data_IF_358407995530
#
_entry.id   IF_358407995530
#
_cell.length_a   1.000
_cell.length_b   1.000
_cell.length_c   1.000
_cell.angle_alpha   90.00
_cell.angle_beta   90.00
_cell.angle_gamma   90.00
#
_symmetry.space_group_name_H-M   'P 1'
#
loop_
_entity.id
_entity.type
_entity.pdbx_description
1 polymer ?
#
# COMPACT_ATOMS: atom_id res chain seq x y z
N UNK A 1 23.54 51.92 -21.44
CA UNK A 1 25.18 51.75 -21.56
C UNK A 1 25.42 50.50 -21.50
N UNK A 2 25.97 49.13 -22.46
CA UNK A 2 26.10 49.33 -24.16
C UNK A 2 25.64 47.88 -24.22
N UNK A 3 24.94 47.70 -25.50
CA UNK A 3 25.07 47.70 -26.49
C UNK A 3 26.49 46.43 -26.97
N UNK A 4 25.92 45.63 -28.14
CA UNK A 4 27.13 45.08 -29.19
C UNK A 4 27.01 43.28 -28.58
N UNK A 5 26.82 42.03 -29.23
CA UNK A 5 26.90 41.98 -30.58
C UNK A 5 26.52 40.93 -31.03
N UNK A 6 25.43 40.69 -32.32
CA UNK A 6 25.27 39.89 -33.25
C UNK A 6 25.73 39.70 -34.15
N UNK A 7 26.46 38.06 -33.76
CA UNK A 7 27.00 37.62 -35.33
C UNK A 7 26.30 36.29 -35.50
N UNK A 8 25.16 36.35 -36.36
CA UNK A 8 24.78 35.45 -37.27
C UNK A 8 26.17 34.48 -37.90
N UNK A 9 25.97 33.28 -37.97
CA UNK A 9 26.98 32.56 -39.08
C UNK A 9 26.36 31.00 -39.15
N UNK A 10 25.88 30.55 -40.84
CA UNK A 10 24.82 29.63 -41.01
C UNK A 10 25.90 28.60 -41.22
N UNK A 11 24.49 27.75 -41.41
CA UNK A 11 24.84 26.02 -42.80
C UNK A 11 25.06 25.17 -41.40
N UNK A 12 24.60 23.64 -41.72
CA UNK A 12 23.73 23.49 -43.02
C UNK A 12 23.72 21.64 -42.52
N UNK A 13 22.66 20.81 -42.42
CA UNK A 13 22.06 19.52 -42.70
C UNK A 13 22.74 18.42 -41.89
N UNK A 14 21.75 17.28 -41.77
CA UNK A 14 22.21 15.75 -41.75
C UNK A 14 22.33 15.37 -40.17
N UNK A 15 20.49 14.93 -39.78
CA UNK A 15 20.21 13.66 -39.28
C UNK A 15 21.28 12.79 -38.48
N UNK A 16 21.40 12.79 -37.17
CA UNK A 16 21.57 11.72 -36.58
C UNK A 16 20.57 11.64 -35.40
N UNK A 17 19.76 11.08 -35.54
CA UNK A 17 18.50 10.53 -34.85
C UNK A 17 19.34 10.22 -33.01
N UNK A 18 18.96 11.09 -32.10
CA UNK A 18 19.46 10.63 -31.15
C UNK A 18 19.29 9.65 -30.66
N UNK A 19 19.72 8.47 -30.04
CA UNK A 19 19.69 7.40 -29.71
C UNK A 19 18.10 7.43 -28.71
N UNK A 20 17.32 6.65 -29.17
CA UNK A 20 15.78 6.33 -28.32
C UNK A 20 16.46 5.37 -27.58
N UNK A 21 16.43 6.03 -26.39
CA UNK A 21 16.64 4.93 -25.18
C UNK A 21 15.38 3.89 -25.50
N UNK A 22 15.76 2.72 -25.55
CA UNK A 22 15.12 1.74 -25.14
C UNK A 22 14.12 1.42 -23.98
N UNK A 23 13.33 2.05 -23.69
CA UNK A 23 12.60 2.46 -22.50
C UNK A 23 13.41 1.82 -21.50
N UNK A 24 14.30 2.52 -20.48
CA UNK A 24 13.92 1.87 -19.05
C UNK A 24 12.94 1.71 -18.38
N UNK A 25 12.34 0.32 -19.45
CA UNK A 25 10.88 -0.32 -18.29
C UNK A 25 11.29 -0.33 -16.94
N UNK A 26 10.75 -0.28 -16.06
CA UNK A 26 11.24 -0.93 -14.74
C UNK A 26 10.61 -1.83 -14.83
N UNK A 27 11.43 -2.98 -15.30
CA UNK A 27 10.72 -4.30 -15.66
C UNK A 27 10.23 -4.75 -14.72
N UNK A 28 8.08 -5.29 -14.67
CA UNK A 28 7.46 -5.39 -13.94
C UNK A 28 8.27 -6.01 -12.60
N UNK A 29 8.51 -5.30 -11.49
CA UNK A 29 8.86 -5.33 -10.23
C UNK A 29 7.96 -6.71 -9.57
N UNK A 30 6.70 -6.94 -9.93
CA UNK A 30 5.77 -7.47 -9.41
C UNK A 30 4.51 -7.67 -10.65
N UNK A 31 4.00 -9.37 -10.51
CA UNK A 31 2.95 -9.69 -11.54
C UNK A 31 1.80 -8.95 -10.52
N UNK A 32 1.14 -8.42 -11.98
CA UNK A 32 -0.29 -7.52 -11.47
C UNK A 32 -1.14 -8.70 -10.67
N UNK A 33 -1.20 -9.63 -11.17
CA UNK A 33 -2.24 -11.05 -10.88
C UNK A 33 -1.88 -11.14 -9.73
N UNK A 34 -0.22 -11.69 -9.40
CA UNK A 34 0.57 -11.66 -7.81
C UNK A 34 -0.18 -10.76 -6.86
N UNK A 35 0.03 -9.38 -7.07
CA UNK A 35 -0.12 -8.02 -6.35
C UNK A 35 -1.87 -8.32 -6.12
N UNK A 36 -2.90 -8.88 -7.35
CA UNK A 36 -4.09 -8.71 -7.07
C UNK A 36 -4.80 -9.81 -5.99
N UNK A 37 -4.04 -10.84 -6.17
CA UNK A 37 -3.92 -11.95 -5.38
C UNK A 37 -4.29 -11.81 -3.88
N UNK A 38 -3.02 -11.18 -3.47
CA UNK A 38 -2.39 -10.19 -2.61
C UNK A 38 -3.40 -9.57 -1.75
N UNK A 39 -3.90 -8.60 -2.25
CA UNK A 39 -4.87 -7.50 -2.05
C UNK A 39 -6.27 -7.88 -1.68
N UNK A 40 -7.17 -8.97 -2.96
CA UNK A 40 -7.79 -9.95 -1.99
C UNK A 40 -7.66 -10.86 -0.40
N UNK A 41 -6.50 -11.54 -0.52
CA UNK A 41 -6.26 -12.00 0.60
C UNK A 41 -6.22 -11.24 1.62
N UNK A 42 -5.50 -10.45 1.88
CA UNK A 42 -5.56 -8.43 2.22
C UNK A 42 -6.91 -8.40 3.22
N UNK A 43 -7.61 -7.85 1.78
CA UNK A 43 -9.03 -7.58 2.60
C UNK A 43 -10.09 -8.55 3.24
N UNK A 44 -9.82 -9.75 2.45
CA UNK A 44 -10.33 -10.97 3.87
C UNK A 44 -9.94 -11.37 4.79
N UNK A 45 -8.12 -11.20 5.08
CA UNK A 45 -7.61 -11.42 6.38
C UNK A 45 -7.94 -10.24 6.74
N UNK A 46 -8.43 -8.86 7.03
CA UNK A 46 -9.06 -7.84 7.64
C UNK A 46 -10.04 -8.06 8.44
N UNK A 47 -11.09 -8.86 7.18
CA UNK A 47 -12.45 -8.70 7.51
C UNK A 47 -13.05 -9.78 8.64
N UNK A 48 -11.94 -10.89 8.73
CA UNK A 48 -12.05 -12.32 9.43
C UNK A 48 -10.89 -11.58 10.77
N UNK A 49 -9.97 -11.20 10.63
CA UNK A 49 -9.30 -10.33 11.93
C UNK A 49 -10.62 -9.51 12.69
N UNK A 50 -10.86 -8.57 12.09
CA UNK A 50 -12.23 -7.89 12.52
C UNK A 50 -13.53 -8.86 13.38
N UNK A 51 -13.76 -9.31 12.98
CA UNK A 51 -14.55 -10.63 13.61
C UNK A 51 -14.38 -11.31 14.31
N UNK A 52 -13.14 -12.09 14.55
CA UNK A 52 -12.39 -12.49 16.05
C UNK A 52 -12.17 -11.73 16.89
N UNK A 53 -11.85 -10.89 16.40
CA UNK A 53 -11.17 -9.54 17.78
C UNK A 53 -12.85 -9.74 18.60
N UNK A 54 -13.87 -9.03 17.63
CA UNK A 54 -14.85 -8.90 18.12
C UNK A 54 -15.69 -9.60 19.18
N UNK A 55 -14.98 -11.63 18.78
CA UNK A 55 -15.75 -12.42 19.39
C UNK A 55 -15.47 -12.76 20.77
N UNK A 56 -13.33 -12.31 20.70
CA UNK A 56 -13.01 -12.66 21.70
C UNK A 56 -13.15 -11.45 22.91
N UNK A 57 -13.44 -10.09 22.24
CA UNK A 57 -13.78 -9.03 22.98
C UNK A 57 -14.93 -9.13 24.48
N UNK A 58 -16.14 -9.93 23.34
CA UNK A 58 -17.64 -10.04 23.94
C UNK A 58 -16.98 -11.41 24.80
N UNK A 59 -16.50 -12.21 24.94
CA UNK A 59 -16.33 -12.88 25.82
C UNK A 59 -15.37 -12.78 26.79
N UNK A 60 -14.34 -11.44 26.53
CA UNK A 60 -13.89 -11.11 27.58
C UNK A 60 -14.32 -10.39 28.96
N UNK A 61 -15.98 -9.30 28.14
CA UNK A 61 -16.54 -8.92 28.50
C UNK A 61 -17.51 -9.59 29.72
N UNK A 62 -17.89 -10.92 29.10
CA UNK A 62 -18.88 -11.58 29.36
C UNK A 62 -18.09 -12.00 31.08
N UNK A 63 -16.23 -12.33 31.00
CA UNK A 63 -15.52 -13.07 31.85
C UNK A 63 -15.92 -12.07 33.04
N UNK A 64 -15.54 -10.71 32.68
CA UNK A 64 -15.16 -9.96 33.75
C UNK A 64 -17.05 -10.14 34.65
N UNK A 65 -18.07 -10.53 34.35
CA UNK A 65 -19.09 -10.70 35.47
C UNK A 65 -18.83 -11.61 36.29
N UNK A 66 -17.91 -12.62 35.84
CA UNK A 66 -17.61 -13.25 37.10
C UNK A 66 -16.37 -13.73 37.90
N UNK A 67 -15.63 -12.81 37.12
CA UNK A 67 -14.06 -11.90 38.02
C UNK A 67 -13.79 -10.86 37.96
N UNK A 68 -13.41 -10.50 39.28
CA UNK A 68 -13.55 -8.97 39.65
C UNK A 68 -11.95 -8.63 40.52
N UNK A 69 -11.74 -9.02 40.78
CA UNK A 69 -10.42 -9.08 41.28
C UNK A 69 -8.90 -8.05 40.40
N UNK A 70 -7.36 -7.84 41.15
CA UNK A 70 -6.63 -7.64 40.93
C UNK A 70 -5.74 -7.76 39.71
N UNK A 71 -6.33 -9.52 39.57
CA UNK A 71 -5.85 -9.67 38.71
C UNK A 71 -5.92 -9.98 37.05
N UNK A 72 -7.41 -10.04 37.57
CA UNK A 72 -8.82 -9.41 35.86
C UNK A 72 -8.15 -8.12 35.78
N UNK A 73 -8.31 -7.25 36.71
CA UNK A 73 -7.75 -5.19 36.00
C UNK A 73 -6.35 -5.78 35.87
N UNK A 74 -5.36 -6.06 35.98
CA UNK A 74 -3.70 -6.60 35.62
C UNK A 74 -3.78 -6.96 34.11
N UNK A 75 -5.01 -8.09 34.18
CA UNK A 75 -4.87 -9.00 32.49
C UNK A 75 -5.67 -7.92 31.75
N UNK A 76 -6.77 -7.51 31.82
CA UNK A 76 -7.64 -6.58 31.29
C UNK A 76 -6.21 -5.58 30.53
N UNK A 77 -5.62 -4.37 31.32
CA UNK A 77 -4.84 -3.46 30.76
C UNK A 77 -4.09 -4.35 29.67
N UNK A 78 -3.13 -5.15 29.60
CA UNK A 78 -2.50 -6.42 28.99
C UNK A 78 -3.09 -6.32 27.78
N UNK A 79 -4.34 -7.03 28.11
CA UNK A 79 -5.87 -7.74 26.53
C UNK A 79 -5.80 -6.15 25.73
N UNK A 80 -6.65 -5.20 26.73
CA UNK A 80 -6.61 -3.98 25.46
C UNK A 80 -5.51 -3.23 25.03
N UNK A 81 -4.31 -3.08 25.14
CA UNK A 81 -2.94 -2.84 24.45
C UNK A 81 -2.96 -4.03 23.40
N UNK A 82 -2.88 -5.17 23.78
CA UNK A 82 -2.85 -5.86 22.39
C UNK A 82 -4.27 -5.52 21.28
N UNK A 83 -5.92 -5.49 21.80
CA UNK A 83 -6.48 -5.73 20.65
C UNK A 83 -6.06 -4.43 20.39
N UNK A 84 -5.59 -2.71 20.86
CA UNK A 84 -5.04 -1.80 20.43
C UNK A 84 -4.05 -1.57 19.51
N UNK A 85 -3.17 -2.83 19.43
CA UNK A 85 -1.73 -3.40 18.46
C UNK A 85 -3.30 -4.07 16.63
N UNK A 86 -3.93 -4.69 17.11
CA UNK A 86 -4.39 -5.42 15.88
C UNK A 86 -4.95 -4.27 15.21
N UNK A 87 -6.16 -3.17 15.96
CA UNK A 87 -7.02 -2.30 15.60
C UNK A 87 -6.22 -1.09 14.76
N UNK A 88 -4.75 -1.39 15.16
CA UNK A 88 -3.93 -0.39 14.19
C UNK A 88 -3.17 -1.05 12.96
N UNK A 89 -3.02 -2.45 12.81
CA UNK A 89 -2.99 -2.79 11.71
C UNK A 89 -4.06 -3.25 10.68
N UNK A 90 -5.06 -3.15 11.11
CA UNK A 90 -6.39 -3.38 10.25
C UNK A 90 -6.59 -2.06 9.71
N UNK A 91 -6.65 -0.82 10.11
CA UNK A 91 -6.94 0.69 9.54
C UNK A 91 -5.93 0.72 8.68
N UNK A 92 -4.09 0.13 9.33
CA UNK A 92 -3.39 1.19 8.37
C UNK A 92 -3.41 -0.07 6.88
N UNK A 93 -3.62 -1.28 7.24
CA UNK A 93 -3.94 -2.60 5.56
C UNK A 93 -5.01 -2.16 5.26
N UNK A 94 -5.81 -1.41 5.44
CA UNK A 94 -6.96 -1.11 4.77
C UNK A 94 -7.20 0.23 4.05
N UNK A 95 -6.02 1.36 4.75
CA UNK A 95 -5.70 2.44 3.91
C UNK A 95 -4.76 2.11 2.81
N UNK A 96 -4.13 1.18 2.48
CA UNK A 96 -3.11 0.51 1.54
C UNK A 96 -4.06 -0.42 0.42
N UNK A 97 -4.83 -0.93 0.70
CA UNK A 97 -5.95 -1.69 -0.29
C UNK A 97 -6.16 -0.87 -1.35
N UNK A 98 -6.63 0.46 -1.96
CA UNK A 98 -7.05 1.31 -2.64
C UNK A 98 -5.66 1.27 -3.55
N UNK A 99 -4.56 1.81 -2.99
CA UNK A 99 -3.21 2.07 -3.36
C UNK A 99 -2.84 0.62 -4.33
N UNK A 100 -2.87 -0.78 -3.40
CA UNK A 100 -2.40 -1.55 -3.97
C UNK A 100 -3.25 -2.42 -5.07
N UNK A 101 -4.39 -1.99 -5.28
CA UNK A 101 -5.30 -2.16 -6.34
C UNK A 101 -5.17 -1.14 -7.14
N UNK A 102 -5.01 0.07 -7.56
CA UNK A 102 -4.72 0.78 -8.75
C UNK A 102 -3.15 0.56 -9.10
N UNK A 103 -1.94 0.32 -8.35
CA UNK A 103 -1.02 -0.71 -8.88
C UNK A 103 -0.86 -1.46 -9.78
N UNK A 104 -2.13 -2.72 -9.07
CA UNK A 104 -2.33 -3.41 -9.88
C UNK A 104 -2.81 -3.54 -11.18
N UNK A 105 -3.83 -2.39 -11.27
CA UNK A 105 -4.29 -1.75 -12.43
C UNK A 105 -3.59 -1.33 -13.63
N UNK A 106 -2.84 -0.31 -12.80
CA UNK A 106 -1.54 0.26 -13.74
C UNK A 106 -0.75 -0.46 -14.49
N UNK A 107 -0.22 -1.58 -13.92
CA UNK A 107 0.75 -2.21 -14.33
C UNK A 107 -0.01 -3.34 -15.40
N UNK A 108 -1.40 -3.68 -14.83
CA UNK A 108 -2.23 -4.88 -16.23
C UNK A 108 -2.62 -4.13 -17.40
N UNK A 109 -2.47 -2.41 -17.38
CA UNK A 109 -2.83 -1.19 -18.46
C UNK A 109 -1.83 -1.25 -19.08
N UNK A 110 -0.36 -0.78 -18.74
CA UNK A 110 1.02 -1.15 -19.35
C UNK A 110 1.21 -2.28 -20.29
N UNK A 111 1.12 -3.24 -19.73
CA UNK A 111 1.53 -5.01 -20.76
C UNK A 111 0.13 -4.95 -21.42
N UNK A 112 -0.79 -4.50 -21.51
CA UNK A 112 -1.68 -4.64 -22.85
C UNK A 112 -1.72 -3.27 -23.75
N UNK A 113 -1.09 -2.54 -23.21
CA UNK A 113 -0.86 -1.35 -24.55
C UNK A 113 0.44 -1.43 -24.91
N UNK A 114 1.70 -2.26 -24.57
CA UNK A 114 2.89 -2.55 -25.24
C UNK A 114 2.87 -3.83 -25.85
#
# INVERSE_FOLDING_TARGET
MLRGAVAAATADDGGSAAPRYPGVMPKAAVDPEELARFVAALKRFNQTTRDEIALVQRQFKRLGESWQDQEQARFAESFEAMVRVYGRFLEESERQVPQLTRKAEAIRDYLRSG
#
